data_IF_286643627490
#
_entry.id   IF_286643627490
#
_cell.length_a   1.000
_cell.length_b   1.000
_cell.length_c   1.000
_cell.angle_alpha   90.00
_cell.angle_beta   90.00
_cell.angle_gamma   90.00
#
_symmetry.space_group_name_H-M   'P 1'
#
loop_
_entity.id
_entity.type
_entity.pdbx_description
1 polymer ?
#
# COMPACT_ATOMS: atom_id res chain seq x y z
N UNK A 1 -111.24 7.63 -64.42
CA UNK A 1 -110.91 7.44 -63.30
C UNK A 1 -108.81 7.70 -63.30
N UNK A 2 -108.74 8.20 -62.29
CA UNK A 2 -107.50 9.16 -62.75
C UNK A 2 -106.39 8.17 -61.10
N UNK A 3 -105.79 7.00 -61.30
CA UNK A 3 -104.94 6.71 -60.40
C UNK A 3 -103.43 7.83 -59.83
N UNK A 4 -103.37 8.18 -58.84
CA UNK A 4 -102.39 9.19 -58.35
C UNK A 4 -101.00 8.43 -57.62
N UNK A 5 -100.12 8.72 -58.95
CA UNK A 5 -98.85 7.95 -58.29
C UNK A 5 -98.03 8.67 -57.28
N UNK A 6 -97.94 8.24 -56.21
CA UNK A 6 -97.70 9.03 -55.04
C UNK A 6 -95.50 8.68 -55.29
N UNK A 7 -94.91 9.50 -55.75
CA UNK A 7 -93.46 9.44 -55.48
C UNK A 7 -92.62 9.41 -54.69
N UNK A 8 -92.35 7.95 -53.33
CA UNK A 8 -91.52 8.26 -52.44
C UNK A 8 -90.30 8.95 -52.29
N UNK A 9 -90.41 9.93 -51.39
CA UNK A 9 -88.87 10.70 -51.10
C UNK A 9 -88.23 9.71 -51.19
N UNK A 10 -86.72 9.67 -51.05
CA UNK A 10 -85.83 8.82 -50.42
C UNK A 10 -85.62 9.26 -49.25
N UNK A 11 -85.60 8.40 -48.54
CA UNK A 11 -84.69 7.75 -47.21
C UNK A 11 -83.53 8.83 -47.11
N UNK A 12 -83.16 10.08 -45.91
CA UNK A 12 -82.09 10.60 -45.71
C UNK A 12 -80.63 9.30 -45.23
N UNK A 13 -81.18 8.47 -44.83
CA UNK A 13 -80.20 7.24 -44.22
C UNK A 13 -79.34 6.72 -45.64
N UNK A 14 -80.51 6.27 -46.90
CA UNK A 14 -79.74 5.95 -48.01
C UNK A 14 -79.20 7.06 -49.05
N UNK A 15 -79.59 8.09 -48.65
CA UNK A 15 -78.32 9.30 -49.48
C UNK A 15 -77.53 9.62 -48.82
N UNK A 16 -77.44 9.50 -47.39
CA UNK A 16 -75.97 9.06 -46.46
C UNK A 16 -75.16 7.93 -46.72
N UNK A 17 -76.07 6.58 -46.86
CA UNK A 17 -75.28 5.53 -47.64
C UNK A 17 -74.75 5.51 -48.33
N UNK A 18 -75.37 6.21 -49.40
CA UNK A 18 -74.57 6.16 -50.75
C UNK A 18 -73.42 7.60 -50.88
N UNK A 19 -73.86 8.29 -50.55
CA UNK A 19 -72.49 9.69 -50.40
C UNK A 19 -71.39 8.48 -49.53
N UNK A 20 -71.55 8.23 -48.45
CA UNK A 20 -70.14 7.35 -47.93
C UNK A 20 -69.94 6.32 -48.47
N UNK A 21 -70.31 5.43 -49.27
CA UNK A 21 -69.88 4.53 -50.22
C UNK A 21 -69.34 5.25 -51.22
N UNK A 22 -69.45 6.35 -52.00
CA UNK A 22 -69.15 7.07 -52.95
C UNK A 22 -67.72 7.66 -52.72
N UNK A 23 -67.71 8.16 -50.86
CA UNK A 23 -66.65 8.88 -50.45
C UNK A 23 -65.46 7.28 -50.36
N UNK A 24 -65.70 6.83 -49.61
CA UNK A 24 -65.17 5.81 -49.45
C UNK A 24 -64.38 5.03 -50.65
N UNK A 25 -65.15 4.41 -51.70
CA UNK A 25 -64.89 3.59 -52.55
C UNK A 25 -64.23 4.13 -53.70
N UNK A 26 -64.50 5.84 -54.25
CA UNK A 26 -64.18 6.70 -55.09
C UNK A 26 -63.06 7.41 -55.03
N UNK A 27 -61.79 6.45 -55.84
CA UNK A 27 -60.53 6.72 -55.64
C UNK A 27 -59.58 6.54 -54.09
N UNK A 28 -59.55 4.96 -54.08
CA UNK A 28 -59.43 4.31 -52.74
C UNK A 28 -57.91 3.59 -52.60
N UNK A 29 -57.50 3.75 -53.76
CA UNK A 29 -56.03 3.35 -53.90
C UNK A 29 -55.22 5.06 -53.78
N UNK A 30 -55.55 6.07 -53.75
CA UNK A 30 -55.39 7.35 -53.28
C UNK A 30 -55.39 7.78 -51.79
N UNK A 31 -57.04 7.61 -51.17
CA UNK A 31 -57.08 7.34 -49.95
C UNK A 31 -56.13 6.67 -48.85
N UNK A 32 -55.74 5.53 -49.51
CA UNK A 32 -54.86 4.49 -49.16
C UNK A 32 -53.25 5.17 -48.97
N UNK A 33 -52.88 5.07 -50.32
CA UNK A 33 -51.57 6.48 -50.64
C UNK A 33 -51.64 7.57 -49.40
N UNK A 34 -52.69 8.55 -49.58
CA UNK A 34 -52.74 9.12 -48.64
C UNK A 34 -52.34 9.04 -46.62
N UNK A 35 -52.91 7.80 -46.41
CA UNK A 35 -53.23 7.27 -44.91
C UNK A 35 -51.75 6.85 -45.12
N UNK A 36 -51.13 6.13 -45.63
CA UNK A 36 -49.71 5.62 -45.76
C UNK A 36 -48.69 6.78 -45.33
N UNK A 37 -48.73 7.84 -46.13
CA UNK A 37 -47.99 9.15 -46.41
C UNK A 37 -48.30 9.83 -44.92
N UNK A 38 -49.05 9.56 -44.70
CA UNK A 38 -49.53 10.45 -43.06
C UNK A 38 -49.04 9.68 -42.41
N UNK A 39 -49.06 8.57 -42.23
CA UNK A 39 -48.37 7.47 -40.92
C UNK A 39 -46.78 7.87 -41.42
N UNK A 40 -46.69 7.49 -42.53
CA UNK A 40 -45.08 7.73 -42.55
C UNK A 40 -44.62 9.10 -42.44
N UNK A 41 -45.29 10.08 -42.40
CA UNK A 41 -45.05 11.75 -42.09
C UNK A 41 -44.78 11.71 -40.75
N UNK A 42 -46.14 11.29 -39.97
CA UNK A 42 -46.43 11.12 -38.55
C UNK A 42 -44.54 10.57 -37.79
N UNK A 43 -44.86 9.77 -38.12
CA UNK A 43 -43.83 8.66 -37.58
C UNK A 43 -42.53 8.88 -37.96
N UNK A 44 -41.88 9.41 -38.88
CA UNK A 44 -41.47 10.96 -39.39
C UNK A 44 -40.88 11.75 -38.21
N UNK A 45 -42.12 12.40 -38.06
CA UNK A 45 -41.80 14.00 -37.67
C UNK A 45 -41.38 13.26 -36.04
N UNK A 46 -42.37 12.22 -35.38
CA UNK A 46 -42.00 11.68 -33.97
C UNK A 46 -41.06 10.94 -33.77
N UNK A 47 -40.42 10.41 -34.90
CA UNK A 47 -38.76 10.00 -34.97
C UNK A 47 -37.74 11.21 -34.25
N UNK A 48 -38.12 12.49 -35.07
CA UNK A 48 -37.31 13.54 -34.67
C UNK A 48 -37.49 14.80 -33.58
N UNK A 49 -38.61 14.36 -33.18
CA UNK A 49 -38.68 14.85 -32.29
C UNK A 49 -37.79 14.77 -30.59
N UNK A 50 -37.07 15.73 -30.20
CA UNK A 50 -36.18 15.73 -29.27
C UNK A 50 -36.93 15.62 -27.60
N UNK A 51 -38.31 16.08 -27.90
CA UNK A 51 -38.63 15.96 -26.48
C UNK A 51 -39.37 14.77 -26.37
N UNK A 52 -39.25 13.77 -27.33
CA UNK A 52 -40.09 12.41 -27.04
C UNK A 52 -38.39 11.55 -26.59
N UNK A 53 -38.59 11.19 -25.17
CA UNK A 53 -38.22 10.64 -24.11
C UNK A 53 -38.31 8.99 -24.12
N UNK A 54 -38.03 7.92 -23.88
CA UNK A 54 -37.71 6.67 -23.38
C UNK A 54 -36.95 6.26 -22.39
N UNK A 55 -37.50 5.55 -21.59
CA UNK A 55 -36.98 5.41 -19.90
C UNK A 55 -35.73 4.13 -20.48
N UNK A 56 -34.47 4.07 -20.00
CA UNK A 56 -33.67 2.59 -20.47
C UNK A 56 -33.17 2.45 -18.49
N UNK A 57 -33.07 1.87 -18.64
CA UNK A 57 -32.19 1.65 -17.30
C UNK A 57 -30.54 0.89 -17.65
N UNK A 58 -29.79 1.42 -16.89
CA UNK A 58 -28.74 0.73 -17.06
C UNK A 58 -27.72 0.31 -15.93
N UNK A 59 -27.41 -0.88 -15.70
CA UNK A 59 -26.77 -1.68 -14.44
C UNK A 59 -25.18 -1.44 -14.28
N UNK A 60 -24.94 -1.23 -13.03
CA UNK A 60 -23.24 -1.77 -12.68
C UNK A 60 -22.76 0.19 -13.06
N UNK A 61 -23.26 0.75 -12.96
CA UNK A 61 -22.75 2.13 -13.42
C UNK A 61 -21.89 2.41 -12.48
N UNK A 62 -20.62 2.98 -12.94
CA UNK A 62 -19.69 3.73 -12.06
C UNK A 62 -19.72 4.86 -11.36
N UNK A 63 -19.28 5.01 -10.17
CA UNK A 63 -19.67 6.16 -9.06
C UNK A 63 -18.21 6.90 -9.24
N UNK A 64 -18.34 8.23 -9.60
CA UNK A 64 -17.53 8.94 -9.17
C UNK A 64 -17.46 9.69 -7.34
N UNK A 65 -15.75 9.21 -6.53
CA UNK A 65 -15.94 9.33 -5.59
C UNK A 65 -15.64 10.93 -5.24
N UNK A 66 -16.10 11.76 -4.45
CA UNK A 66 -15.51 13.43 -4.74
C UNK A 66 -15.32 13.67 -3.21
N UNK A 67 -14.74 14.59 -2.60
CA UNK A 67 -14.91 15.42 -1.64
C UNK A 67 -13.74 14.30 -0.50
N UNK A 68 -12.58 13.40 -0.89
CA UNK A 68 -12.16 12.57 -0.35
C UNK A 68 -11.03 13.43 0.86
N UNK A 69 -10.57 14.70 0.23
CA UNK A 69 -9.66 15.18 0.90
C UNK A 69 -10.43 16.12 1.90
N UNK A 70 -11.75 16.25 1.76
CA UNK A 70 -12.32 17.19 2.06
C UNK A 70 -12.81 16.88 3.66
N UNK A 71 -13.67 15.05 3.64
CA UNK A 71 -13.96 14.04 4.73
C UNK A 71 -12.77 14.76 5.34
N UNK A 72 -11.51 14.05 5.20
CA UNK A 72 -10.20 14.48 5.81
C UNK A 72 -9.94 15.51 6.55
N UNK A 73 -9.66 16.60 5.81
CA UNK A 73 -9.89 18.00 6.37
C UNK A 73 -10.99 17.91 7.67
N UNK A 74 -12.13 17.52 7.36
CA UNK A 74 -13.25 17.40 8.53
C UNK A 74 -12.74 16.63 9.94
N UNK A 75 -12.06 16.07 9.89
CA UNK A 75 -11.33 14.98 10.91
C UNK A 75 -12.10 13.53 10.59
N UNK A 76 -12.78 13.43 9.73
CA UNK A 76 -13.16 12.13 9.38
C UNK A 76 -12.53 10.86 8.05
N UNK A 77 -12.86 9.75 7.83
CA UNK A 77 -12.44 9.02 6.74
C UNK A 77 -13.64 8.00 6.72
N UNK A 78 -13.40 7.31 5.61
CA UNK A 78 -14.44 6.29 5.37
C UNK A 78 -13.74 4.97 5.23
N UNK A 79 -14.03 4.18 6.44
CA UNK A 79 -13.36 3.17 6.71
C UNK A 79 -13.54 1.26 5.72
N UNK A 80 -14.98 1.79 5.30
CA UNK A 80 -15.38 0.57 4.37
C UNK A 80 -14.81 0.67 2.93
N UNK A 81 -14.46 -0.82 2.17
CA UNK A 81 -14.30 -0.37 0.88
C UNK A 81 -15.08 -0.19 -0.29
N UNK A 82 -15.14 1.47 -0.36
CA UNK A 82 -15.77 2.06 -1.63
C UNK A 82 -16.14 1.25 -2.63
N UNK A 83 -15.52 0.53 -3.25
CA UNK A 83 -15.92 -0.53 -4.39
C UNK A 83 -16.69 -1.23 -3.98
N UNK A 84 -16.90 -1.54 -3.03
CA UNK A 84 -17.67 -2.77 -2.65
C UNK A 84 -19.74 -2.40 -2.14
N UNK A 85 -19.50 -1.22 -1.19
CA UNK A 85 -20.53 0.05 -0.94
C UNK A 85 -21.48 0.55 -2.75
N UNK A 86 -20.31 0.88 -3.37
CA UNK A 86 -20.85 1.55 -5.07
C UNK A 86 -21.04 0.59 -5.55
N UNK A 87 -20.78 -0.82 -5.73
CA UNK A 87 -21.00 -1.51 -6.48
C UNK A 87 -22.62 -1.96 -6.69
N UNK A 88 -23.08 -2.68 -7.92
CA UNK A 88 -24.34 -3.27 -8.40
C UNK A 88 -25.30 -1.29 -8.85
N UNK A 89 -24.77 -0.29 -8.19
CA UNK A 89 -25.48 0.99 -8.59
C UNK A 89 -26.17 0.69 -10.10
N UNK A 90 -27.47 0.94 -9.81
CA UNK A 90 -28.43 1.55 -11.68
C UNK A 90 -28.67 2.54 -11.30
N UNK A 91 -28.85 3.54 -12.53
CA UNK A 91 -29.86 4.08 -12.89
C UNK A 91 -30.96 4.08 -13.95
N UNK A 92 -32.31 4.81 -14.26
CA UNK A 92 -33.21 4.63 -15.10
C UNK A 92 -32.93 6.59 -15.49
N UNK A 93 -32.92 6.29 -16.85
CA UNK A 93 -32.48 7.54 -17.47
C UNK A 93 -33.73 8.01 -18.89
N UNK A 94 -34.04 9.10 -18.78
CA UNK A 94 -35.00 9.55 -20.07
C UNK A 94 -34.11 9.86 -20.98
N UNK A 95 -33.92 8.83 -22.20
CA UNK A 95 -33.52 8.81 -23.28
C UNK A 95 -34.02 9.24 -24.34
N UNK A 96 -33.66 10.40 -25.52
CA UNK A 96 -34.87 10.93 -26.35
C UNK A 96 -34.32 9.86 -27.32
N UNK A 97 -35.34 9.28 -28.02
CA UNK A 97 -35.93 8.25 -28.96
C UNK A 97 -34.43 8.32 -29.95
N UNK A 98 -34.21 9.25 -30.15
CA UNK A 98 -33.07 9.00 -31.37
C UNK A 98 -31.78 8.74 -30.53
N UNK A 99 -31.41 8.80 -29.57
CA UNK A 99 -30.41 8.60 -29.28
C UNK A 99 -30.51 6.84 -27.83
N UNK A 100 -31.61 6.12 -28.28
CA UNK A 100 -31.63 4.91 -27.11
C UNK A 100 -30.62 4.34 -27.23
N UNK A 101 -30.46 3.70 -28.59
CA UNK A 101 -29.69 2.31 -28.99
C UNK A 101 -28.04 2.97 -28.33
N UNK A 102 -27.65 4.32 -28.47
CA UNK A 102 -26.37 4.93 -28.60
C UNK A 102 -26.03 5.09 -27.18
N UNK A 103 -26.96 5.35 -26.43
CA UNK A 103 -26.60 5.58 -24.82
C UNK A 103 -26.71 4.60 -23.69
N UNK A 104 -25.30 4.76 -22.99
CA UNK A 104 -24.77 3.83 -22.53
C UNK A 104 -24.20 4.81 -21.03
N UNK A 105 -23.61 3.61 -20.09
CA UNK A 105 -23.61 4.27 -18.85
C UNK A 105 -22.22 5.62 -18.76
N UNK A 106 -21.57 5.38 -19.51
CA UNK A 106 -20.45 6.52 -20.18
C UNK A 106 -21.11 7.55 -20.00
N UNK A 107 -22.31 7.85 -20.40
CA UNK A 107 -22.80 9.28 -20.49
C UNK A 107 -23.00 10.05 -19.34
N UNK A 108 -23.45 9.26 -18.81
CA UNK A 108 -23.73 9.52 -16.98
C UNK A 108 -22.97 9.82 -15.53
N UNK A 109 -23.11 10.87 -15.30
CA UNK A 109 -22.09 10.98 -14.16
C UNK A 109 -22.89 10.93 -13.07
N UNK A 110 -22.50 9.92 -12.27
CA UNK A 110 -23.06 9.34 -10.81
C UNK A 110 -22.06 9.70 -10.16
N UNK A 111 -21.51 10.13 -9.07
CA UNK A 111 -20.75 10.70 -7.80
C UNK A 111 -21.80 11.02 -6.64
N UNK A 112 -20.85 10.37 -5.73
CA UNK A 112 -20.61 10.31 -4.16
C UNK A 112 -20.21 11.43 -3.39
N UNK A 113 -20.92 12.50 -2.72
CA UNK A 113 -19.91 13.46 -2.19
C UNK A 113 -19.68 13.28 -0.87
N UNK A 114 -18.33 13.03 -0.57
CA UNK A 114 -18.27 12.83 1.03
C UNK A 114 -18.19 14.10 2.04
N UNK A 115 -17.89 15.23 1.06
CA UNK A 115 -17.36 16.25 2.16
C UNK A 115 -18.23 16.81 2.78
N UNK A 116 -19.62 16.67 2.65
CA UNK A 116 -20.78 16.59 3.19
C UNK A 116 -21.21 15.66 4.59
N UNK A 117 -20.29 14.98 5.08
CA UNK A 117 -19.94 13.87 6.04
C UNK A 117 -19.21 14.40 7.40
N UNK A 118 -20.03 14.78 8.50
CA UNK A 118 -19.76 15.46 9.71
C UNK A 118 -19.54 14.84 10.38
N UNK A 119 -20.11 13.53 10.74
CA UNK A 119 -19.50 12.62 12.64
C UNK A 119 -18.90 11.30 12.12
N UNK A 120 -18.84 10.57 12.78
CA UNK A 120 -18.12 9.21 13.03
C UNK A 120 -19.43 8.69 12.94
N UNK A 121 -19.37 7.24 12.45
CA UNK A 121 -19.97 6.12 12.77
C UNK A 121 -20.89 5.77 11.57
N UNK A 122 -22.33 5.28 11.21
CA UNK A 122 -22.84 5.15 9.92
C UNK A 122 -23.03 6.33 9.60
N UNK A 123 -23.06 6.28 8.08
CA UNK A 123 -23.23 7.53 7.39
C UNK A 123 -24.07 7.78 6.30
N UNK A 124 -25.23 8.01 6.35
CA UNK A 124 -26.47 7.54 4.99
C UNK A 124 -25.70 8.94 4.28
N UNK A 125 -25.14 8.86 2.58
CA UNK A 125 -24.46 9.44 1.71
C UNK A 125 -25.61 9.22 0.08
N UNK A 126 -26.48 10.83 0.25
CA UNK A 126 -27.14 10.49 -1.30
C UNK A 126 -26.35 10.38 -2.77
N UNK A 127 -26.51 9.49 -3.68
CA UNK A 127 -26.12 9.75 -4.71
C UNK A 127 -26.63 11.03 -5.59
N UNK A 128 -25.71 11.08 -6.50
CA UNK A 128 -25.68 12.70 -7.20
C UNK A 128 -26.00 12.40 -9.15
N UNK A 129 -27.17 12.40 -9.38
CA UNK A 129 -26.28 12.51 -11.40
C UNK A 129 -26.40 13.89 -11.64
N UNK A 130 -25.78 13.84 -12.83
CA UNK A 130 -25.69 15.20 -13.87
C UNK A 130 -26.35 14.58 -14.94
N UNK A 131 -27.21 16.28 -15.65
CA UNK A 131 -27.97 15.56 -17.06
C UNK A 131 -26.90 15.57 -18.12
N UNK A 132 -27.09 14.52 -18.75
CA UNK A 132 -26.90 14.71 -20.63
C UNK A 132 -27.46 15.70 -21.31
N UNK A 133 -26.82 16.73 -22.14
CA UNK A 133 -27.71 17.15 -23.29
C UNK A 133 -27.92 16.64 -23.80
N UNK A 134 -27.28 15.22 -24.61
CA UNK A 134 -27.66 14.41 -25.37
C UNK A 134 -28.11 13.19 -25.19
N UNK A 135 -27.84 12.67 -24.12
CA UNK A 135 -28.63 11.46 -23.59
C UNK A 135 -29.77 11.39 -22.71
N UNK A 136 -29.87 12.64 -22.09
CA UNK A 136 -31.26 13.40 -21.81
C UNK A 136 -30.54 13.24 -19.58
N UNK A 137 -31.69 13.08 -19.19
CA UNK A 137 -31.64 13.33 -17.66
C UNK A 137 -32.28 11.94 -17.05
N UNK A 138 -31.08 11.85 -15.91
CA UNK A 138 -31.55 10.66 -15.05
C UNK A 138 -32.40 10.79 -14.25
N UNK A 139 -33.63 10.24 -14.06
CA UNK A 139 -34.71 10.31 -13.47
C UNK A 139 -35.07 9.38 -12.31
N UNK A 140 -33.98 8.43 -12.08
CA UNK A 140 -34.10 7.46 -10.36
C UNK A 140 -32.59 6.99 -10.75
N UNK A 141 -32.08 6.84 -9.40
CA UNK A 141 -31.22 6.03 -9.18
C UNK A 141 -30.95 5.03 -8.46
N UNK A 142 -30.40 3.64 -8.27
CA UNK A 142 -31.31 2.63 -7.32
C UNK A 142 -29.68 1.83 -7.03
N UNK A 143 -29.24 2.13 -5.26
CA UNK A 143 -30.25 3.00 -4.43
C UNK A 143 -29.66 4.50 -4.63
N UNK A 144 -30.70 5.14 -3.98
CA UNK A 144 -30.71 6.74 -4.09
C UNK A 144 -29.55 7.08 -2.70
N UNK A 145 -29.32 6.68 -2.08
CA UNK A 145 -28.49 6.48 -1.13
C UNK A 145 -27.75 5.68 -0.77
N UNK A 146 -26.50 5.27 -0.35
CA UNK A 146 -25.54 4.10 0.34
C UNK A 146 -25.20 4.91 1.65
N UNK A 147 -25.16 3.93 3.00
CA UNK A 147 -24.90 3.90 3.94
C UNK A 147 -22.91 3.65 3.82
N UNK A 148 -22.16 4.66 4.75
CA UNK A 148 -20.65 4.25 4.71
C UNK A 148 -20.61 4.68 6.40
N UNK A 149 -19.53 3.37 6.75
CA UNK A 149 -19.52 3.99 8.11
C UNK A 149 -17.50 4.87 7.85
N UNK A 150 -17.94 5.68 9.04
CA UNK A 150 -16.84 6.60 8.88
C UNK A 150 -16.50 6.87 10.47
N UNK A 151 -14.75 6.73 10.66
CA UNK A 151 -14.67 6.95 11.91
C UNK A 151 -13.26 8.64 11.88
N UNK A 152 -12.76 8.73 13.36
CA UNK A 152 -12.35 9.62 13.11
C UNK A 152 -10.99 9.79 12.56
N UNK A 153 -10.57 10.33 11.89
CA UNK A 153 -8.92 10.48 10.73
C UNK A 153 -7.97 11.47 12.44
N UNK A 154 -7.42 10.86 12.24
CA UNK A 154 -6.30 11.26 13.67
C UNK A 154 -4.92 10.87 13.42
N UNK A 155 -3.78 11.41 13.51
CA UNK A 155 -2.38 11.44 13.30
C UNK A 155 -1.57 11.49 14.62
N UNK A 156 -0.83 10.01 14.14
CA UNK A 156 -0.04 9.97 15.41
C UNK A 156 1.53 10.49 15.15
N UNK A 157 2.22 10.92 15.86
CA UNK A 157 3.25 11.92 15.13
C UNK A 157 4.59 11.15 16.16
N UNK A 158 5.75 11.18 15.55
CA UNK A 158 7.20 11.06 16.23
C UNK A 158 6.82 8.85 16.66
N UNK A 159 6.54 8.00 15.40
CA UNK A 159 6.78 6.65 15.18
C UNK A 159 7.81 6.47 15.01
N UNK A 160 8.93 5.65 15.51
CA UNK A 160 10.04 5.48 15.48
C UNK A 160 9.97 4.28 14.27
N UNK A 161 10.98 4.47 13.21
CA UNK A 161 11.39 3.89 12.51
C UNK A 161 12.67 2.46 12.52
N UNK A 162 12.86 1.72 12.55
CA UNK A 162 14.02 0.69 12.60
C UNK A 162 14.30 -0.08 11.53
N UNK A 163 15.50 -0.40 11.05
CA UNK A 163 15.36 -1.84 9.98
C UNK A 163 15.94 -3.04 10.55
N UNK A 164 15.28 -3.94 10.12
CA UNK A 164 15.70 -5.30 10.08
C UNK A 164 16.14 -6.13 8.96
N UNK A 165 17.35 -6.55 9.10
CA UNK A 165 18.37 -7.41 8.02
C UNK A 165 17.73 -8.78 8.53
N UNK A 166 17.58 -9.06 7.25
CA UNK A 166 17.19 -10.55 7.37
C UNK A 166 17.77 -11.35 6.00
N UNK A 167 18.20 -12.75 5.72
CA UNK A 167 18.83 -13.29 5.50
C UNK A 167 20.37 -13.74 5.68
N UNK A 168 21.57 -14.04 5.09
CA UNK A 168 22.94 -14.41 5.80
C UNK A 168 23.84 -13.62 5.28
N UNK A 169 25.05 -12.78 5.96
CA UNK A 169 25.55 -12.06 5.71
C UNK A 169 26.79 -13.27 5.22
N UNK A 170 26.85 -12.62 3.76
CA UNK A 170 28.23 -13.50 2.92
C UNK A 170 29.46 -13.57 4.03
N UNK A 171 29.97 -14.84 3.57
CA UNK A 171 31.44 -14.95 4.50
C UNK A 171 32.57 -14.22 4.12
N UNK A 172 33.17 -13.33 4.90
CA UNK A 172 33.75 -12.52 4.51
C UNK A 172 33.95 -10.84 4.41
N UNK A 173 32.39 -10.65 4.80
CA UNK A 173 31.98 -9.07 4.68
C UNK A 173 31.28 -8.63 6.29
N UNK A 174 31.44 -7.63 6.03
CA UNK A 174 30.84 -7.20 7.68
C UNK A 174 29.92 -5.92 7.09
N UNK A 175 29.05 -5.74 7.81
CA UNK A 175 27.79 -4.47 7.49
C UNK A 175 27.71 -4.10 8.66
N UNK A 176 27.37 -2.65 9.54
CA UNK A 176 27.47 -1.95 10.42
C UNK A 176 26.06 -2.25 10.77
N UNK A 177 25.31 -1.43 11.68
CA UNK A 177 24.24 -1.15 12.09
C UNK A 177 23.54 -0.34 11.33
N UNK A 178 22.23 -0.74 10.87
CA UNK A 178 21.47 0.47 9.48
C UNK A 178 21.26 1.66 9.98
N UNK A 179 21.54 2.79 9.74
CA UNK A 179 21.09 4.22 10.17
C UNK A 179 19.52 4.32 8.98
N UNK A 180 18.59 4.50 9.33
CA UNK A 180 16.97 4.38 8.32
C UNK A 180 16.91 5.99 8.67
N UNK A 181 16.54 6.58 7.37
CA UNK A 181 15.98 8.10 6.99
C UNK A 181 14.89 7.71 6.47
N UNK A 182 13.51 8.25 6.73
CA UNK A 182 13.49 8.98 7.91
C UNK A 182 13.17 8.10 9.51
N UNK A 183 14.41 8.84 10.62
CA UNK A 183 14.29 8.06 11.81
C UNK A 183 12.56 7.91 12.44
N UNK A 184 12.19 9.05 12.31
CA UNK A 184 10.64 9.44 12.78
C UNK A 184 9.60 9.71 11.57
N UNK A 185 8.87 8.93 11.45
CA UNK A 185 7.13 9.62 10.78
C UNK A 185 6.40 9.64 11.44
N UNK A 186 4.94 10.13 10.83
CA UNK A 186 4.11 10.70 11.69
C UNK A 186 2.53 9.48 10.84
N UNK A 187 1.88 9.08 11.40
CA UNK A 187 0.94 8.53 10.79
C UNK A 187 -0.62 8.60 10.78
N UNK A 188 -1.36 9.01 10.13
CA UNK A 188 -2.51 9.83 9.37
C UNK A 188 -3.75 8.81 9.03
N UNK A 189 -4.75 8.33 9.92
CA UNK A 189 -5.54 6.76 9.80
C UNK A 189 -7.07 7.16 10.24
N UNK A 190 -7.41 6.31 10.29
CA UNK A 190 -8.75 5.99 11.03
C UNK A 190 -8.25 5.65 12.92
N UNK A 191 -8.75 6.47 13.45
CA UNK A 191 -8.63 6.31 15.27
C UNK A 191 -8.31 5.09 15.37
N UNK A 192 -9.09 3.82 15.30
CA UNK A 192 -9.04 2.68 15.47
C UNK A 192 -7.92 1.59 14.95
N UNK A 193 -7.12 2.20 14.20
CA UNK A 193 -6.39 1.43 13.80
C UNK A 193 -5.00 2.12 14.12
N UNK A 194 -5.17 3.65 13.91
CA UNK A 194 -3.26 4.07 14.82
C UNK A 194 -3.12 4.51 15.54
N UNK A 195 -4.61 4.06 16.63
CA UNK A 195 -4.31 3.83 18.08
C UNK A 195 -3.47 2.49 18.41
N UNK A 196 -3.62 1.33 17.42
CA UNK A 196 -2.83 0.33 18.08
C UNK A 196 -1.25 0.27 17.52
N UNK A 197 -0.75 1.06 16.55
CA UNK A 197 0.84 1.29 15.77
C UNK A 197 1.55 1.60 16.96
N UNK A 198 2.09 0.89 17.28
CA UNK A 198 3.54 1.26 18.06
C UNK A 198 5.03 2.24 17.14
N UNK A 199 5.21 1.50 16.45
CA UNK A 199 6.61 1.30 15.67
C UNK A 199 6.37 1.39 14.24
N UNK A 200 7.63 1.47 13.82
CA UNK A 200 7.68 1.23 11.66
C UNK A 200 8.74 0.53 11.62
N UNK A 201 8.70 -0.26 11.34
CA UNK A 201 9.91 -1.42 10.69
C UNK A 201 10.25 -1.24 9.48
N UNK A 202 11.20 -1.25 8.43
CA UNK A 202 11.84 -1.64 7.18
C UNK A 202 12.92 -2.89 7.58
N UNK A 203 12.66 -3.92 6.22
CA UNK A 203 13.02 -5.30 6.95
C UNK A 203 13.77 -4.99 5.05
N UNK A 204 15.59 -5.45 5.52
CA UNK A 204 16.49 -5.58 4.08
C UNK A 204 16.83 -7.30 4.38
N UNK A 205 16.45 -7.17 2.89
CA UNK A 205 16.93 -9.02 2.88
C UNK A 205 18.24 -8.41 2.19
N UNK A 206 19.26 -9.80 3.03
CA UNK A 206 20.77 -9.26 2.63
C UNK A 206 21.27 -9.85 1.27
N UNK A 207 20.20 -10.49 0.40
CA UNK A 207 20.47 -10.45 -1.20
C UNK A 207 20.39 -9.31 -1.38
N UNK A 208 19.47 -8.51 -1.37
CA UNK A 208 19.62 -7.14 -2.21
C UNK A 208 20.80 -6.04 -1.66
N UNK A 209 21.70 -6.73 -0.70
CA UNK A 209 22.82 -5.53 -0.74
C UNK A 209 23.83 -5.65 -1.33
N UNK A 210 24.41 -4.44 -2.28
CA UNK A 210 25.29 -4.48 -3.02
C UNK A 210 26.65 -4.97 -1.90
N UNK A 211 27.29 -6.26 -2.15
CA UNK A 211 28.50 -6.65 -1.42
C UNK A 211 30.04 -5.87 -2.02
N UNK A 212 29.81 -4.94 -1.92
CA UNK A 212 30.89 -3.75 -2.38
C UNK A 212 31.37 -3.00 -1.09
N UNK A 213 32.98 -2.96 -0.60
CA UNK A 213 33.65 -1.66 0.08
C UNK A 213 32.57 -0.87 0.20
N UNK A 214 32.36 0.46 1.42
CA UNK A 214 32.09 1.13 1.28
C UNK A 214 30.71 1.54 1.82
N UNK A 215 30.43 2.85 1.68
CA UNK A 215 28.73 2.56 2.11
C UNK A 215 27.56 2.39 1.19
N UNK A 216 26.82 1.73 1.39
CA UNK A 216 25.58 0.54 1.10
C UNK A 216 24.68 1.91 0.99
N UNK A 217 23.46 2.36 0.19
CA UNK A 217 22.49 2.61 0.57
C UNK A 217 21.27 1.69 0.05
N UNK A 218 20.09 1.14 0.42
CA UNK A 218 19.06 0.52 0.55
C UNK A 218 17.89 1.03 0.36
N UNK A 219 16.69 0.75 -0.36
CA UNK A 219 15.38 1.50 0.08
C UNK A 219 14.38 0.28 0.17
N UNK A 220 13.74 0.34 1.34
CA UNK A 220 12.70 -0.92 1.66
C UNK A 220 11.41 0.07 1.98
N UNK A 221 10.42 -0.65 2.02
CA UNK A 221 8.85 -0.19 2.42
C UNK A 221 8.61 -0.15 3.99
N UNK A 222 8.19 0.89 4.14
CA UNK A 222 8.02 1.53 5.96
C UNK A 222 6.49 0.36 6.23
N UNK A 223 6.73 -0.33 6.67
CA UNK A 223 5.83 -1.56 7.75
C UNK A 223 5.07 -1.32 9.17
N UNK A 224 4.13 -1.28 9.34
CA UNK A 224 3.94 -0.58 10.70
C UNK A 224 3.34 -1.86 11.75
N UNK A 225 3.71 -1.85 12.92
CA UNK A 225 3.59 -2.73 13.72
C UNK A 225 2.70 -2.85 14.99
N UNK A 226 1.54 -3.10 15.45
CA UNK A 226 1.01 -2.84 16.75
C UNK A 226 2.08 -3.42 18.02
N UNK A 227 1.73 -3.05 19.41
CA UNK A 227 2.94 -3.35 20.24
C UNK A 227 2.50 -5.04 20.61
N UNK A 228 1.37 -5.73 20.32
CA UNK A 228 2.11 -7.47 20.07
C UNK A 228 2.94 -7.89 18.83
N UNK A 229 3.60 -6.94 18.11
CA UNK A 229 4.37 -7.12 17.26
C UNK A 229 3.57 -7.37 15.94
N UNK A 230 2.66 -7.41 15.68
CA UNK A 230 1.36 -8.19 14.54
C UNK A 230 1.85 -6.79 13.52
N UNK A 231 1.84 -7.29 11.86
CA UNK A 231 1.94 -5.98 11.17
C UNK A 231 0.54 -5.74 11.08
N UNK A 232 0.27 -4.27 11.13
CA UNK A 232 -1.04 -3.21 10.38
C UNK A 232 -1.18 -2.91 9.48
N UNK A 233 -2.56 -3.60 8.74
CA UNK A 233 -2.70 -2.83 6.77
C UNK A 233 -2.55 -1.48 7.19
N UNK A 234 -2.13 -0.88 6.12
CA UNK A 234 -1.91 0.22 6.11
C UNK A 234 -2.29 0.84 4.64
N UNK A 235 -3.13 -0.30 4.30
CA UNK A 235 -4.65 0.37 3.09
C UNK A 235 -5.20 1.91 3.21
N UNK A 236 -5.73 1.87 4.45
CA UNK A 236 -6.23 3.23 5.19
C UNK A 236 -4.89 4.16 5.55
N UNK A 237 -3.82 3.86 5.64
CA UNK A 237 -3.26 4.52 6.41
C UNK A 237 -2.28 5.97 5.43
N UNK A 238 -1.85 6.63 5.92
CA UNK A 238 -0.90 7.81 5.04
C UNK A 238 0.23 8.35 6.23
N UNK A 239 1.50 7.60 5.36
CA UNK A 239 2.52 7.45 6.15
C UNK A 239 3.28 8.93 5.84
N UNK A 240 3.95 10.35 6.54
CA UNK A 240 5.10 10.94 6.29
C UNK A 240 6.23 11.19 7.23
N UNK A 241 7.08 12.00 6.26
CA UNK A 241 7.98 12.16 7.44
C UNK A 241 7.85 13.76 7.95
N UNK A 242 8.91 14.09 8.45
CA UNK A 242 8.76 15.43 9.45
C UNK A 242 8.98 16.20 8.64
N UNK A 243 8.85 16.31 7.11
CA UNK A 243 8.15 17.27 6.62
C UNK A 243 6.92 17.39 5.94
N UNK A 244 6.17 16.72 6.49
CA UNK A 244 4.66 16.18 6.17
C UNK A 244 4.81 16.22 4.19
N UNK A 245 5.67 15.57 3.89
CA UNK A 245 5.40 14.58 2.65
C UNK A 245 5.11 13.29 2.87
N UNK A 246 4.80 12.78 1.56
CA UNK A 246 4.14 11.28 2.19
C UNK A 246 5.20 10.39 1.58
N UNK A 247 5.25 9.32 2.24
CA UNK A 247 6.41 8.42 1.87
C UNK A 247 5.96 6.71 2.05
N UNK A 248 6.08 5.81 1.42
CA UNK A 248 5.81 4.52 1.43
C UNK A 248 7.10 4.00 1.92
N UNK A 249 8.31 4.56 1.48
CA UNK A 249 9.56 3.65 1.43
C UNK A 249 10.57 4.65 2.69
N UNK A 250 12.07 3.75 3.03
CA UNK A 250 12.93 4.69 3.78
C UNK A 250 14.43 4.13 3.28
N UNK A 251 14.65 5.32 2.99
CA UNK A 251 16.58 4.92 3.03
C UNK A 251 17.17 4.77 4.09
N UNK A 252 17.83 3.15 3.69
CA UNK A 252 18.52 2.70 4.52
C UNK A 252 20.18 2.89 4.15
N UNK A 253 21.31 3.29 5.12
CA UNK A 253 22.66 3.68 5.08
C UNK A 253 23.03 2.68 5.82
N UNK A 254 24.03 1.95 4.95
CA UNK A 254 24.54 1.22 6.25
C UNK A 254 26.23 1.05 5.49
N UNK A 255 27.59 0.79 6.22
CA UNK A 255 28.91 0.52 6.11
C UNK A 255 28.98 -1.31 5.83
N UNK A 256 29.66 -1.21 4.41
CA UNK A 256 30.25 -2.55 4.19
C UNK A 256 31.15 -2.52 4.33
N UNK A 257 31.88 -3.71 4.74
CA UNK A 257 33.96 -3.41 4.62
C UNK A 257 33.68 -4.61 4.51
N UNK A 258 35.08 -5.57 4.09
CA UNK A 258 35.54 -7.00 4.17
C UNK A 258 36.12 -6.65 5.67
N UNK A 259 36.38 -8.36 5.75
CA UNK A 259 36.81 -9.34 6.40
C UNK A 259 37.61 -9.72 6.54
N UNK A 260 38.55 -9.85 7.79
CA UNK A 260 39.63 -11.09 7.64
C UNK A 260 39.68 -11.80 9.55
N UNK A 261 39.68 -12.60 9.35
CA UNK A 261 39.87 -13.67 10.78
C UNK A 261 41.56 -13.78 11.10
N UNK A 262 41.54 -13.66 12.13
CA UNK A 262 43.38 -13.97 12.88
C UNK A 262 43.53 -14.96 14.15
N UNK A 263 44.19 -15.41 14.27
CA UNK A 263 44.18 -16.10 15.39
C UNK A 263 45.08 -15.94 16.01
N UNK A 264 44.65 -16.32 17.45
CA UNK A 264 45.40 -15.66 18.87
C UNK A 264 46.40 -16.36 19.46
N UNK A 265 46.49 -17.67 18.46
CA UNK A 265 47.11 -18.53 19.47
C UNK A 265 48.78 -18.01 19.41
N UNK A 266 49.35 -17.88 18.44
CA UNK A 266 51.14 -17.32 18.40
C UNK A 266 51.10 -15.86 19.12
N UNK A 267 50.08 -14.89 19.32
CA UNK A 267 49.97 -13.21 19.95
C UNK A 267 50.91 -13.49 21.51
N UNK A 268 50.83 -14.33 22.10
CA UNK A 268 51.16 -14.27 23.58
C UNK A 268 52.35 -14.99 23.47
N UNK A 269 53.52 -14.76 24.55
CA UNK A 269 54.60 -15.46 24.89
C UNK A 269 54.32 -15.94 26.41
N UNK A 270 55.76 -16.93 26.90
CA UNK A 270 55.07 -16.84 28.69
C UNK A 270 56.73 -16.04 29.08
N UNK A 271 56.59 -15.61 30.17
CA UNK A 271 57.96 -15.31 30.90
C UNK A 271 58.26 -15.88 32.53
N UNK A 272 58.87 -16.19 33.27
CA UNK A 272 59.43 -17.12 34.38
C UNK A 272 58.66 -18.48 34.45
N UNK A 273 58.58 -18.83 35.73
CA UNK A 273 58.05 -20.38 35.94
C UNK A 273 57.20 -20.40 37.06
N UNK A 274 56.05 -21.38 36.98
CA UNK A 274 55.61 -21.31 38.41
C UNK A 274 56.39 -21.49 39.14
N UNK A 275 55.62 -21.43 40.74
CA UNK A 275 56.10 -21.65 42.04
C UNK A 275 56.49 -23.08 42.37
N UNK A 276 57.82 -23.36 43.38
CA UNK A 276 58.57 -24.36 43.39
C UNK A 276 57.08 -25.33 44.05
N UNK A 277 57.10 -26.75 43.08
CA UNK A 277 55.99 -27.90 43.11
C UNK A 277 54.69 -27.61 42.53
N UNK A 278 54.82 -26.61 41.39
CA UNK A 278 53.71 -26.15 40.45
C UNK A 278 54.31 -26.08 38.93
N UNK A 279 53.24 -26.87 37.85
CA UNK A 279 53.42 -26.65 36.22
C UNK A 279 52.68 -26.06 35.97
N UNK A 280 53.22 -24.98 34.64
CA UNK A 280 52.40 -25.29 33.60
C UNK A 280 51.46 -26.30 32.90
N UNK A 281 50.06 -26.40 32.81
CA UNK A 281 49.67 -27.65 32.35
C UNK A 281 49.31 -27.22 30.92
N UNK A 282 48.77 -26.15 30.66
CA UNK A 282 47.83 -25.12 29.27
C UNK A 282 47.75 -24.10 29.45
N UNK A 283 47.77 -23.54 28.16
CA UNK A 283 47.52 -22.28 27.93
C UNK A 283 46.12 -22.01 27.29
N UNK A 284 44.95 -21.49 27.32
CA UNK A 284 44.09 -21.03 26.88
C UNK A 284 43.77 -19.77 26.62
N UNK A 285 43.78 -19.17 24.79
CA UNK A 285 43.22 -18.38 24.85
C UNK A 285 41.93 -18.14 24.63
N UNK A 286 40.80 -17.24 24.70
CA UNK A 286 39.57 -17.09 24.69
C UNK A 286 39.33 -15.20 24.17
N UNK A 287 38.72 -15.08 22.83
CA UNK A 287 38.21 -15.84 21.85
C UNK A 287 39.56 -16.36 21.12
N UNK A 288 39.82 -17.56 20.21
CA UNK A 288 40.82 -17.96 19.62
C UNK A 288 41.27 -17.25 18.28
N UNK A 289 39.96 -17.06 17.60
CA UNK A 289 40.02 -16.09 16.45
C UNK A 289 39.35 -14.79 17.10
N UNK A 290 39.83 -13.84 16.25
CA UNK A 290 39.68 -12.29 16.16
C UNK A 290 39.19 -12.26 14.62
N UNK A 291 38.15 -11.54 14.55
CA UNK A 291 37.73 -11.22 13.04
C UNK A 291 37.74 -9.58 13.04
N UNK A 292 38.65 -9.29 12.00
CA UNK A 292 38.64 -7.82 11.68
C UNK A 292 37.78 -7.37 10.38
N UNK A 293 37.97 -6.36 10.78
CA UNK A 293 36.66 -5.56 9.50
C UNK A 293 37.16 -4.12 9.66
N UNK A 294 37.79 -3.75 8.32
CA UNK A 294 38.22 -2.45 8.04
C UNK A 294 38.44 -2.56 6.46
N UNK A 295 38.45 -1.60 5.86
CA UNK A 295 39.12 -0.70 4.57
C UNK A 295 39.88 -1.94 3.75
N UNK A 296 40.15 -2.34 2.40
CA UNK A 296 41.03 -2.74 2.07
C UNK A 296 42.62 -3.00 2.27
N UNK A 297 42.81 -1.33 2.04
CA UNK A 297 44.16 -0.72 2.00
C UNK A 297 44.33 -1.19 3.67
N UNK A 298 43.91 -1.13 4.40
CA UNK A 298 43.97 -1.51 6.30
C UNK A 298 44.45 -2.52 6.11
N UNK A 299 42.88 -3.55 5.78
CA UNK A 299 43.85 -5.13 6.07
C UNK A 299 45.06 -5.70 4.85
N UNK A 300 44.63 -5.19 3.84
CA UNK A 300 46.40 -5.44 3.18
C UNK A 300 47.51 -5.43 3.69
N UNK A 301 48.02 -4.53 4.73
CA UNK A 301 48.86 -3.97 5.42
C UNK A 301 48.59 -4.89 6.76
N UNK A 302 48.06 -5.45 7.11
CA UNK A 302 47.60 -5.71 8.90
C UNK A 302 48.08 -7.00 8.62
N UNK A 303 49.41 -7.40 8.73
CA UNK A 303 49.56 -9.12 8.56
C UNK A 303 49.68 -9.52 9.86
N UNK A 304 49.61 -9.03 11.17
CA UNK A 304 48.87 -9.43 12.64
C UNK A 304 48.88 -8.59 13.59
N UNK A 305 48.20 -9.19 14.19
CA UNK A 305 47.00 -8.30 15.15
C UNK A 305 48.21 -7.95 16.57
N UNK A 306 48.49 -6.38 17.43
CA UNK A 306 49.58 -6.15 18.25
C UNK A 306 48.56 -6.14 19.51
N UNK A 307 49.02 -6.88 20.51
CA UNK A 307 48.61 -6.57 22.34
C UNK A 307 49.62 -5.34 22.98
N UNK A 308 48.91 -5.01 23.75
CA UNK A 308 49.46 -4.01 24.45
C UNK A 308 50.37 -4.53 25.37
N UNK A 309 49.87 -6.08 25.85
CA UNK A 309 51.22 -6.68 26.56
C UNK A 309 51.12 -8.32 25.70
N UNK A 310 52.08 -8.43 25.50
CA UNK A 310 52.18 -10.29 25.03
C UNK A 310 52.65 -10.60 25.94
N UNK A 311 53.41 -10.72 27.09
CA UNK A 311 54.02 -11.64 27.99
C UNK A 311 53.16 -11.77 28.88
N UNK A 312 52.77 -13.21 29.09
CA UNK A 312 51.65 -13.85 30.38
C UNK A 312 53.02 -14.27 31.44
N UNK A 313 52.99 -13.50 32.40
CA UNK A 313 54.00 -13.77 33.48
C UNK A 313 53.97 -14.77 34.82
N UNK A 314 54.64 -15.88 34.34
CA UNK A 314 54.23 -17.56 35.43
C UNK A 314 54.97 -17.22 36.57
N UNK A 315 55.49 -15.87 37.23
CA UNK A 315 56.71 -16.17 37.85
C UNK A 315 55.65 -16.37 39.07
N UNK A 316 56.00 -17.61 39.83
CA UNK A 316 55.57 -17.65 41.49
C UNK A 316 53.99 -17.76 41.09
N UNK A 317 53.32 -18.28 40.07
CA UNK A 317 51.87 -18.75 40.01
C UNK A 317 51.88 -20.59 40.77
N UNK A 318 50.54 -20.37 41.59
CA UNK A 318 50.55 -21.42 42.47
C UNK A 318 48.96 -22.27 41.90
N UNK A 319 48.20 -21.18 41.40
CA UNK A 319 46.89 -21.87 40.94
C UNK A 319 46.74 -21.13 39.50
N UNK A 320 45.82 -21.49 38.94
CA UNK A 320 45.00 -21.06 37.47
C UNK A 320 45.24 -20.01 37.55
N UNK A 321 45.62 -18.63 37.03
CA UNK A 321 45.46 -17.48 36.54
C UNK A 321 44.98 -17.05 35.08
N UNK A 322 44.25 -16.13 35.27
CA UNK A 322 43.62 -15.64 33.67
C UNK A 322 44.21 -13.82 33.91
N UNK A 323 44.74 -13.77 32.85
CA UNK A 323 45.22 -12.83 32.09
C UNK A 323 44.56 -11.59 31.49
N UNK A 324 43.42 -10.54 30.95
CA UNK A 324 42.88 -9.62 30.21
C UNK A 324 44.52 -8.89 29.40
N UNK A 325 44.27 -8.94 27.81
CA UNK A 325 44.78 -7.99 26.90
C UNK A 325 44.35 -7.40 26.16
N UNK A 326 44.97 -6.27 26.28
CA UNK A 326 44.24 -5.52 24.85
C UNK A 326 44.33 -5.43 23.54
N UNK A 327 43.90 -5.80 22.71
CA UNK A 327 44.71 -5.69 21.47
C UNK A 327 44.66 -4.21 21.26
N UNK A 328 45.51 -3.87 20.80
CA UNK A 328 45.89 -2.57 20.00
C UNK A 328 45.50 -2.08 18.62
N UNK A 329 44.50 -1.57 18.13
CA UNK A 329 44.35 -1.01 16.84
C UNK A 329 45.41 0.13 16.38
N UNK A 330 45.55 -0.80 15.07
CA UNK A 330 46.57 0.65 13.91
C UNK A 330 45.38 1.97 13.81
N UNK A 331 44.90 1.49 13.47
CA UNK A 331 43.43 2.71 13.39
C UNK A 331 42.19 2.89 13.93
N UNK A 332 41.66 3.91 14.22
CA UNK A 332 39.94 4.06 14.37
C UNK A 332 38.89 3.56 13.43
N UNK A 333 39.41 3.39 12.16
CA UNK A 333 38.64 2.90 11.43
C UNK A 333 38.66 1.09 11.25
N UNK A 334 39.28 0.60 12.11
CA UNK A 334 39.55 -0.76 12.33
C UNK A 334 37.84 -1.09 13.10
N UNK A 335 37.52 -2.05 13.17
CA UNK A 335 36.26 -2.85 13.81
C UNK A 335 36.78 -4.34 14.15
N UNK A 336 37.26 -4.41 15.50
CA UNK A 336 37.34 -5.61 16.03
C UNK A 336 35.90 -6.89 16.83
N UNK A 337 35.94 -7.49 16.60
CA UNK A 337 34.87 -8.51 16.93
C UNK A 337 34.94 -8.44 18.42
N UNK A 338 36.20 -8.11 19.26
CA UNK A 338 36.59 -8.23 20.25
C UNK A 338 37.76 -7.66 20.54
N UNK A 339 37.88 -6.65 21.51
CA UNK A 339 38.60 -5.36 21.72
C UNK A 339 39.97 -6.39 22.86
N UNK A 340 39.36 -7.19 23.45
CA UNK A 340 40.76 -7.77 24.62
C UNK A 340 40.24 -9.28 24.30
N UNK A 341 41.47 -10.07 24.59
CA UNK A 341 41.37 -11.24 24.88
C UNK A 341 41.61 -11.94 26.05
N UNK A 342 41.44 -12.92 26.37
CA UNK A 342 41.16 -13.64 28.11
C UNK A 342 42.64 -14.72 28.05
N UNK A 343 43.52 -14.30 28.17
CA UNK A 343 44.74 -15.73 28.40
C UNK A 343 44.15 -16.58 29.88
N UNK A 344 44.16 -18.07 30.03
CA UNK A 344 44.51 -18.81 30.87
C UNK A 344 45.23 -19.87 31.28
N UNK A 345 46.70 -18.92 31.76
CA UNK A 345 47.45 -20.25 32.24
C UNK A 345 47.18 -20.81 33.77
N UNK A 346 46.69 -22.77 33.14
CA UNK A 346 46.44 -23.91 33.93
C UNK A 346 47.89 -24.27 34.83
N UNK A 347 47.39 -23.79 35.92
CA UNK A 347 48.97 -24.27 37.12
C UNK A 347 48.26 -25.29 37.67
N UNK A 348 48.91 -26.76 37.90
CA UNK A 348 48.86 -27.73 38.41
C UNK A 348 50.20 -27.94 39.30
N UNK A 349 49.73 -28.97 40.70
CA UNK A 349 50.71 -29.23 41.26
C UNK A 349 51.50 -30.08 40.74
N UNK A 350 53.12 -30.24 40.65
CA UNK A 350 53.59 -31.84 40.41
C UNK A 350 53.08 -32.66 40.99
N UNK A 351 52.97 -34.12 40.14
CA UNK A 351 52.12 -34.75 41.09
C UNK A 351 54.33 -35.32 41.45
N UNK A 352 54.25 -35.38 42.68
CA UNK A 352 55.48 -36.72 43.65
C UNK A 352 55.22 -38.14 43.00
N UNK A 353 56.50 -37.77 42.05
CA UNK A 353 56.53 -39.34 41.73
C UNK A 353 56.88 -40.37 42.86
N UNK A 354 55.88 -41.20 43.13
CA UNK A 354 56.13 -42.46 44.21
C UNK A 354 56.97 -43.19 44.02
#
# INVERSE_FOLDING_TARGET
>A
MSENKISGRPSVGAAVGRFLKHLFLHNGWLKLAAVLLSIALWAGLISQDPTLTREKTFNNVQVNIVGVDSIKRNGFIVVDDLSEVLGGISITAAVPQKQYDNADTSAYNIRIDLSKIKGAGEQEVKLLSSSSATYGKVNGITPASVTVHTEKYVTRHRIPVSANMTGEIPTGWYISSPSVDPQLISVSGPQSVVNTISRAKVVIDAQDIEWSEGISFTRADVKLYNRSGEEVDNSLLEITNEDDKKIDSALIEQIVLPMRSFDTSDMITTSGKPARGYELRSIRISPEIITVAAPSEILDQLTELTLSDRTVNLKNLKETTSFQMKIMKPSDDILLSNETITVTAEIEPVEADQ
#
